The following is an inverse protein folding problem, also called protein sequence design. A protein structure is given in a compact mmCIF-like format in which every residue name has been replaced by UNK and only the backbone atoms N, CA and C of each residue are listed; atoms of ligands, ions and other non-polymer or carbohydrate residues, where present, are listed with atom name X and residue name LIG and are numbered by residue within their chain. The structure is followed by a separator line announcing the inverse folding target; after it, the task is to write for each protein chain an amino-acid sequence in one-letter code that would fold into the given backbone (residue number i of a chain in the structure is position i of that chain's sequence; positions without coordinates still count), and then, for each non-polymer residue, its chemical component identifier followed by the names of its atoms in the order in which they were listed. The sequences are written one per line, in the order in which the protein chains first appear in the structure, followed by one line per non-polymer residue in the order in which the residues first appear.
data_IF_082292147727
#
_entry.id   IF_082292147727
#
_cell.length_a   1.000
_cell.length_b   1.000
_cell.length_c   1.000
_cell.angle_alpha   90.00
_cell.angle_beta   90.00
_cell.angle_gamma   90.00
#
_symmetry.space_group_name_H-M   'P 1'
#
loop_
_entity.id
_entity.type
_entity.pdbx_description
1 polymer ?
#
# COMPACT_ATOMS: atom_id res chain seq x y z
N UNK A 1 0.60 -4.53 -6.23
CA UNK A 1 0.30 -5.76 -6.18
C UNK A 1 1.59 -6.44 -6.40
N UNK A 2 2.49 -6.21 -7.53
CA UNK A 2 3.65 -7.19 -8.09
C UNK A 2 4.69 -6.16 -7.87
N UNK A 3 5.70 -6.49 -8.01
CA UNK A 3 7.06 -5.92 -8.35
C UNK A 3 7.98 -6.27 -7.56
N UNK A 4 7.94 -7.26 -6.32
CA UNK A 4 9.02 -7.13 -4.82
C UNK A 4 8.93 -8.82 -4.69
N UNK A 5 7.80 -9.88 -4.93
CA UNK A 5 8.18 -10.71 -4.64
C UNK A 5 8.00 -12.06 -5.92
N UNK A 6 8.46 -13.41 -5.89
CA UNK A 6 8.37 -14.17 -6.81
C UNK A 6 7.62 -15.12 -7.21
N UNK A 7 6.43 -15.05 -7.17
CA UNK A 7 4.83 -15.55 -7.20
C UNK A 7 3.52 -14.35 -7.57
N UNK A 8 4.09 -13.87 -8.74
CA UNK A 8 2.97 -12.24 -9.07
C UNK A 8 1.58 -13.01 -9.45
N UNK A 9 1.67 -13.96 -10.40
CA UNK A 9 0.34 -14.91 -11.15
C UNK A 9 -0.46 -15.31 -9.05
N UNK A 10 0.42 -16.48 -8.91
CA UNK A 10 -0.59 -16.79 -7.72
C UNK A 10 -0.94 -15.62 -6.80
N UNK A 11 -0.40 -14.76 -6.26
CA UNK A 11 -0.72 -13.26 -5.66
C UNK A 11 -2.09 -12.38 -6.44
N UNK A 12 -1.46 -12.39 -7.36
CA UNK A 12 -2.58 -11.75 -8.32
C UNK A 12 -4.20 -12.32 -8.41
N UNK A 13 -4.29 -13.71 -8.87
CA UNK A 13 -5.47 -14.74 -8.65
C UNK A 13 -5.72 -14.93 -7.27
N UNK A 14 -4.95 -15.08 -6.18
CA UNK A 14 -5.63 -14.96 -4.93
C UNK A 14 -6.34 -13.28 -4.55
N UNK A 15 -5.72 -12.08 -5.02
CA UNK A 15 -6.57 -10.66 -4.84
C UNK A 15 -7.79 -10.96 -5.54
N UNK A 16 -7.61 -10.66 -6.68
CA UNK A 16 -8.69 -11.18 -7.89
C UNK A 16 -9.89 -11.77 -7.29
N UNK A 17 -9.54 -13.74 -6.53
CA UNK A 17 -10.52 -13.95 -6.13
C UNK A 17 -11.37 -13.75 -5.15
N UNK A 18 -10.50 -12.97 -3.75
CA UNK A 18 -11.04 -12.56 -2.76
C UNK A 18 -11.42 -10.94 -2.33
N UNK A 19 -10.84 -9.85 -3.27
CA UNK A 19 -10.94 -8.69 -3.27
C UNK A 19 -12.20 -8.03 -4.07
N UNK A 20 -13.05 -7.26 -3.51
CA UNK A 20 -14.03 -6.71 -4.44
C UNK A 20 -13.79 -5.40 -5.13
N UNK A 21 -12.85 -4.92 -4.32
CA UNK A 21 -11.97 -4.06 -4.99
C UNK A 21 -10.14 -3.77 -4.88
N UNK A 22 -9.56 -3.33 -5.89
CA UNK A 22 -8.52 -3.74 -5.93
C UNK A 22 -7.76 -2.13 -7.23
N UNK A 23 -6.89 -1.60 -6.09
CA UNK A 23 -5.85 -0.78 -7.06
C UNK A 23 -4.82 -0.93 -7.93
N UNK A 24 -4.50 -0.53 -8.35
CA UNK A 24 -3.22 -0.23 -9.17
C UNK A 24 -2.24 0.60 -8.55
N UNK A 25 -0.94 0.19 -8.52
CA UNK A 25 0.56 0.93 -8.17
C UNK A 25 1.02 1.09 -9.02
N UNK A 26 2.44 2.00 -8.49
CA UNK A 26 3.49 2.26 -9.53
C UNK A 26 4.00 1.33 -10.06
N UNK A 27 4.50 0.11 -9.17
CA UNK A 27 5.19 -1.21 -9.59
C UNK A 27 4.03 -1.75 -11.01
N UNK A 28 2.88 -1.82 -10.54
CA UNK A 28 1.89 -2.48 -11.14
C UNK A 28 1.55 -1.65 -12.72
N UNK A 29 2.11 -0.63 -12.66
CA UNK A 29 1.65 0.58 -14.03
C UNK A 29 3.30 0.09 -14.50
N UNK A 30 4.16 0.33 -13.92
CA UNK A 30 5.52 -0.07 -14.56
C UNK A 30 6.10 -1.22 -14.77
N UNK A 31 5.46 -2.21 -14.47
CA UNK A 31 5.06 -3.87 -14.64
C UNK A 31 4.69 -3.42 -16.75
N UNK A 32 3.49 -3.13 -16.43
CA UNK A 32 2.23 -3.32 -17.51
C UNK A 32 3.19 -2.07 -19.11
N UNK A 33 4.38 -1.41 -18.56
CA UNK A 33 4.95 -0.53 -18.90
C UNK A 33 4.40 0.92 -19.55
N UNK A 34 3.54 1.29 -18.79
CA UNK A 34 2.57 2.81 -18.45
C UNK A 34 3.42 3.71 -17.93
N UNK A 35 4.60 3.29 -17.02
CA UNK A 35 5.57 4.50 -16.22
C UNK A 35 6.80 3.82 -16.63
N UNK A 36 7.52 4.73 -16.61
CA UNK A 36 9.33 4.77 -16.64
C UNK A 36 9.90 4.35 -15.62
N UNK A 37 10.79 3.78 -15.69
CA UNK A 37 11.75 2.80 -14.46
C UNK A 37 12.73 3.50 -14.25
N UNK A 38 12.93 4.73 -14.66
CA UNK A 38 14.47 5.55 -14.22
C UNK A 38 14.49 6.17 -13.40
N UNK A 39 13.25 6.48 -12.57
CA UNK A 39 13.01 6.87 -11.53
C UNK A 39 12.77 5.80 -9.90
N UNK A 40 13.04 4.46 -10.36
CA UNK A 40 12.91 3.35 -9.59
C UNK A 40 14.79 3.41 -8.54
N UNK A 41 14.80 2.57 -7.48
CA UNK A 41 16.00 2.16 -7.20
C UNK A 41 16.33 1.07 -8.27
N UNK A 42 17.54 0.79 -7.95
CA UNK A 42 18.24 -0.82 -9.06
C UNK A 42 17.29 -1.84 -8.39
N UNK A 43 16.88 -1.93 -7.38
CA UNK A 43 16.65 -2.88 -6.83
C UNK A 43 15.17 -3.46 -7.25
N UNK A 44 14.09 -2.02 -7.11
CA UNK A 44 12.84 -1.72 -7.80
C UNK A 44 12.87 -1.88 -9.50
N UNK A 45 13.80 -1.82 -9.91
CA UNK A 45 13.79 -1.39 -11.13
C UNK A 45 14.15 -2.62 -11.76
N UNK A 46 15.01 -3.48 -11.49
CA UNK A 46 15.08 -5.16 -11.33
C UNK A 46 14.32 -5.67 -11.35
N UNK A 47 13.55 -5.46 -10.15
CA UNK A 47 12.21 -6.33 -9.67
C UNK A 47 11.44 -6.19 -10.42
N UNK A 48 10.77 -4.74 -11.50
CA UNK A 48 9.53 -4.45 -12.26
C UNK A 48 10.23 -5.55 -13.56
N UNK A 49 11.53 -5.28 -14.00
CA UNK A 49 11.85 -6.04 -15.20
C UNK A 49 11.81 -7.80 -14.98
N UNK A 50 12.24 -8.40 -13.87
CA UNK A 50 11.75 -9.54 -13.77
C UNK A 50 10.37 -9.86 -13.87
N UNK A 51 9.87 -8.87 -13.04
CA UNK A 51 7.99 -9.22 -13.06
C UNK A 51 7.49 -9.31 -14.71
N UNK A 52 8.06 -8.25 -15.10
CA UNK A 52 7.66 -8.48 -16.63
C UNK A 52 7.56 -9.99 -17.21
N UNK A 53 9.34 -10.07 -17.30
CA UNK A 53 9.42 -11.37 -17.70
C UNK A 53 8.33 -12.94 -17.36
N UNK A 54 8.21 -12.40 -16.29
CA UNK A 54 7.79 -13.86 -15.36
C UNK A 54 6.12 -13.84 -15.05
N UNK A 55 5.53 -12.67 -15.18
CA UNK A 55 4.25 -12.85 -14.94
C UNK A 55 3.18 -13.01 -16.21
N UNK A 56 2.69 -13.71 -16.03
CA UNK A 56 1.32 -14.93 -17.25
C UNK A 56 0.84 -13.19 -17.65
N UNK A 57 0.11 -13.97 -19.09
CA UNK A 57 -0.80 -12.59 -19.72
C UNK A 57 -2.06 -12.59 -19.02
N UNK A 58 -2.35 -13.40 -17.85
CA UNK A 58 -3.66 -13.11 -17.21
C UNK A 58 -3.25 -11.63 -16.33
N UNK A 59 -2.65 -11.77 -15.23
CA UNK A 59 -2.00 -11.03 -14.70
C UNK A 59 -1.66 -9.78 -15.16
N UNK A 60 -0.84 -9.72 -16.03
CA UNK A 60 -1.38 -8.77 -16.98
C UNK A 60 -2.12 -7.95 -17.33
N UNK A 61 -3.58 -8.91 -17.79
CA UNK A 61 -5.06 -8.26 -18.43
C UNK A 61 -5.54 -7.37 -17.36
N UNK A 62 -5.36 -7.94 -15.45
CA UNK A 62 -5.93 -7.68 -14.47
C UNK A 62 -5.23 -6.89 -14.02
N UNK A 63 -3.84 -6.26 -14.13
CA UNK A 63 -3.40 -4.53 -13.73
C UNK A 63 -3.62 -3.74 -14.97
N UNK A 64 -4.07 -4.32 -15.87
CA UNK A 64 -4.30 -2.92 -16.87
C UNK A 64 -5.65 -2.80 -17.13
N UNK A 65 -6.43 -3.85 -16.45
CA UNK A 65 -8.37 -3.43 -15.64
C UNK A 65 -8.68 -2.52 -14.66
N UNK A 66 -7.47 -2.31 -13.78
CA UNK A 66 -7.46 -1.28 -12.64
C UNK A 66 -7.23 -0.08 -12.76
N UNK A 67 -8.02 0.49 -11.89
CA UNK A 67 -7.57 2.15 -11.61
C UNK A 67 -6.40 2.65 -10.19
N UNK A 68 -5.65 3.77 -9.98
CA UNK A 68 -5.29 4.02 -9.11
C UNK A 68 -6.06 4.75 -7.88
N UNK A 69 -6.89 4.74 -7.76
CA UNK A 69 -8.04 5.44 -6.87
C UNK A 69 -9.70 4.01 -6.76
N UNK A 70 -10.33 4.72 -6.13
CA UNK A 70 -11.65 3.89 -6.34
C UNK A 70 -12.47 5.27 -5.03
N UNK A 71 -13.65 4.55 -4.56
CA UNK A 71 -14.17 5.25 -3.64
C UNK A 71 -15.64 3.77 -3.12
N UNK A 72 -15.72 3.62 -2.20
CA UNK A 72 -16.12 2.19 -1.20
C UNK A 72 -17.24 2.55 -0.11
N UNK A 73 -17.94 2.79 -0.18
CA UNK A 73 -19.07 2.60 1.35
C UNK A 73 -18.71 4.10 1.81
N UNK A 74 -18.51 4.74 0.88
CA UNK A 74 -18.21 6.68 1.41
C UNK A 74 -16.39 6.90 1.92
N UNK A 75 -15.68 5.93 1.09
CA UNK A 75 -14.06 5.88 1.95
C UNK A 75 -13.38 6.00 0.47
N UNK A 76 -12.72 7.18 0.52
CA UNK A 76 -11.59 7.27 -0.50
C UNK A 76 -10.50 6.21 -1.00
N UNK A 77 -10.47 5.31 -1.72
CA UNK A 77 -9.18 4.32 -1.73
C UNK A 77 -7.77 5.13 -2.95
N UNK A 78 -6.49 5.14 -2.70
CA UNK A 78 -6.15 5.81 -3.47
C UNK A 78 -4.34 4.86 -3.19
N UNK A 79 -4.01 4.05 -4.01
CA UNK A 79 -2.97 3.31 -4.02
C UNK A 79 -1.61 4.49 -3.58
N UNK A 80 -1.45 5.71 -3.33
CA UNK A 80 -0.33 6.45 -2.83
C UNK A 80 -0.92 7.66 -1.94
N UNK A 81 -1.74 8.77 -2.68
CA UNK A 81 -2.19 10.11 -2.11
C UNK A 81 -3.21 10.17 -2.81
N UNK A 82 -4.33 11.17 -2.27
CA UNK A 82 -5.47 11.74 -3.02
C UNK A 82 -4.67 12.50 -3.85
N UNK A 83 -3.78 13.46 -3.42
CA UNK A 83 -3.13 14.60 -4.46
C UNK A 83 -2.78 13.94 -5.65
N UNK A 84 -1.70 12.41 -5.59
CA UNK A 84 -0.96 11.92 -6.70
C UNK A 84 -1.09 10.69 -6.09
N UNK A 85 -1.95 9.47 -6.73
CA UNK A 85 -2.54 8.54 -6.51
C UNK A 85 -1.70 7.19 -6.64
N UNK A 86 -0.04 7.83 -7.55
CA UNK A 86 0.23 6.80 -8.20
C UNK A 86 1.99 7.10 -7.24
N UNK A 87 2.25 8.07 -6.93
CA UNK A 87 3.43 8.52 -6.81
C UNK A 87 4.00 9.24 -4.88
N UNK A 88 2.93 9.77 -4.71
CA UNK A 88 3.00 10.54 -3.41
C UNK A 88 3.14 9.34 -1.91
N UNK A 89 4.46 9.73 -1.37
CA UNK A 89 4.54 9.25 -0.33
C UNK A 89 3.63 10.38 1.08
N UNK A 90 2.64 9.67 1.55
CA UNK A 90 2.29 10.60 2.64
C UNK A 90 2.81 10.06 3.51
N UNK A 91 3.77 10.78 4.28
CA UNK A 91 4.79 10.31 5.94
C UNK A 91 5.07 11.17 6.90
N UNK A 92 4.57 12.69 6.18
CA UNK A 92 4.31 14.04 6.85
C UNK A 92 2.90 14.66 7.06
N UNK A 93 2.76 15.21 8.11
CA UNK A 93 1.54 15.83 8.35
C UNK A 93 1.41 17.08 7.54
N UNK A 94 2.59 17.48 7.13
CA UNK A 94 2.30 19.00 5.74
C UNK A 94 2.02 17.81 4.51
N UNK A 95 2.19 16.31 4.08
CA UNK A 95 1.80 16.01 2.98
C UNK A 95 0.38 15.31 3.50
N UNK A 96 0.25 14.59 4.46
CA UNK A 96 -1.29 14.74 4.94
C UNK A 96 -2.31 16.28 4.66
N UNK A 97 -1.92 17.29 5.17
CA UNK A 97 -2.79 18.32 4.64
C UNK A 97 -3.11 18.43 3.73
N UNK A 98 -2.23 18.07 2.24
CA UNK A 98 -2.07 18.76 1.17
C UNK A 98 -3.05 17.68 0.58
N UNK A 99 -3.08 16.10 1.07
CA UNK A 99 -3.74 14.89 0.84
C UNK A 99 -5.62 15.59 1.35
N UNK A 100 -5.59 16.37 2.63
CA UNK A 100 -7.05 16.29 2.63
C UNK A 100 -7.79 17.57 1.92
N UNK A 101 -6.67 18.29 1.22
CA UNK A 101 -7.23 19.44 0.45
C UNK A 101 -7.91 18.56 -0.88
N UNK A 102 -7.46 17.90 -1.29
CA UNK A 102 -7.60 16.76 -2.57
C UNK A 102 -8.46 15.61 -2.32
N UNK A 103 -8.65 15.66 -0.95
CA UNK A 103 -9.87 14.40 -0.93
C UNK A 103 -11.33 14.45 -0.38
N UNK A 104 -11.97 14.19 -1.15
CA UNK A 104 -13.47 14.02 -1.45
C UNK A 104 -14.02 13.52 -0.05
N UNK A 105 -13.88 12.32 0.18
CA UNK A 105 -14.17 11.34 1.12
C UNK A 105 -13.62 12.38 2.47
N UNK A 106 -14.49 11.98 4.00
CA UNK A 106 -13.93 12.19 5.28
C UNK A 106 -13.17 11.43 5.36
N UNK A 107 -12.71 9.63 5.17
CA UNK A 107 -11.95 9.26 5.02
C UNK A 107 -11.12 8.44 4.40
N UNK A 108 -9.90 8.41 3.95
CA UNK A 108 -9.13 8.14 2.98
C UNK A 108 -7.89 6.55 3.24
N UNK A 109 -7.89 5.63 2.78
CA UNK A 109 -7.32 4.47 2.50
C UNK A 109 -5.96 4.69 1.62
N UNK A 110 -5.06 5.19 2.06
CA UNK A 110 -3.76 5.38 1.17
C UNK A 110 -2.73 3.96 0.98
N UNK A 111 -1.64 3.70 0.70
CA UNK A 111 -0.72 2.64 0.61
C UNK A 111 0.81 3.48 0.00
N UNK A 112 1.53 2.90 -0.48
CA UNK A 112 2.66 3.06 -1.55
C UNK A 112 3.83 3.60 -0.06
N UNK A 113 3.87 3.61 0.94
CA UNK A 113 4.63 4.07 1.88
C UNK A 113 5.05 2.86 2.56
N UNK A 114 4.24 1.54 2.61
CA UNK A 114 4.20 0.39 3.58
C UNK A 114 4.90 0.41 5.15
N UNK A 115 4.02 1.91 5.37
CA UNK A 115 4.16 2.18 6.76
C UNK A 115 2.84 2.27 7.24
N UNK A 116 2.02 1.41 8.26
CA UNK A 116 1.06 1.44 8.98
C UNK A 116 1.26 2.77 9.82
N UNK A 117 0.05 3.61 9.37
CA UNK A 117 0.25 5.08 9.40
C UNK A 117 -1.23 5.33 10.05
N UNK A 118 -1.61 6.72 10.45
CA UNK A 118 -2.85 7.89 10.33
C UNK A 118 -1.97 8.88 10.69
N UNK A 119 -3.25 9.57 9.59
CA UNK A 119 -3.51 10.84 9.90
C UNK A 119 -5.04 11.64 9.96
N UNK A 120 -5.22 13.00 11.04
CA UNK A 120 -6.29 13.22 10.86
C UNK A 120 -6.22 15.12 11.05
N UNK A 121 -7.11 15.84 10.55
CA UNK A 121 -7.44 16.67 10.82
C UNK A 121 -8.91 17.06 11.46
N UNK A 122 -9.17 17.66 12.88
CA UNK A 122 -9.80 18.24 13.53
C UNK A 122 -10.60 18.89 12.98
N UNK A 123 -12.40 19.11 12.93
CA UNK A 123 -13.24 19.70 12.54
C UNK A 123 -12.50 21.10 12.76
N UNK A 124 -12.65 22.07 11.93
CA UNK A 124 -12.79 23.81 12.95
C UNK A 124 -10.97 23.81 12.33
N UNK A 125 -10.29 22.66 12.63
CA UNK A 125 -9.00 23.25 12.67
C UNK A 125 -8.57 23.97 11.30
N UNK A 126 -7.37 24.80 11.83
CA UNK A 126 -6.75 25.77 10.39
C UNK A 126 -6.19 24.84 9.76
N UNK A 127 -5.60 25.42 8.04
CA UNK A 127 -4.53 24.55 7.32
C UNK A 127 -3.53 24.31 8.08
N UNK A 128 -2.40 23.01 8.12
CA UNK A 128 -1.26 22.67 8.46
C UNK A 128 -1.45 22.77 10.38
N UNK A 129 -2.90 22.04 10.71
CA UNK A 129 -2.91 21.52 12.11
C UNK A 129 -3.18 20.07 12.37
N UNK A 130 -3.15 19.20 10.85
CA UNK A 130 -2.87 17.71 11.08
C UNK A 130 -1.79 17.25 12.13
N UNK A 131 -2.85 16.29 12.84
CA UNK A 131 -1.46 15.57 13.17
C UNK A 131 -1.72 13.65 13.26
N UNK A 132 -0.65 13.05 13.15
CA UNK A 132 -0.70 11.69 13.13
C UNK A 132 0.48 11.24 13.47
N UNK A 133 0.28 9.52 13.81
CA UNK A 133 1.35 8.89 13.76
C UNK A 133 1.27 7.59 13.40
N UNK A 134 2.44 6.59 13.75
CA UNK A 134 2.43 5.11 13.30
C UNK A 134 1.56 4.49 13.97
N UNK A 135 1.05 3.49 13.96
CA UNK A 135 0.10 2.21 13.72
C UNK A 135 0.50 1.70 14.43
N UNK A 136 0.61 0.48 15.65
CA UNK A 136 0.93 -0.24 15.84
C UNK A 136 0.17 -1.32 16.13
N UNK A 137 0.07 -2.29 16.26
CA UNK A 137 -0.10 -4.16 16.39
C UNK A 137 -2.01 -3.23 17.42
N UNK A 138 -3.19 -3.62 17.08
CA UNK A 138 -3.98 -3.73 18.11
C UNK A 138 -4.41 -2.21 18.23
N UNK A 139 -3.74 -1.41 17.84
CA UNK A 139 -4.31 -0.66 17.91
C UNK A 139 -5.67 0.06 17.05
N UNK A 140 -6.56 0.67 17.98
CA UNK A 140 -7.91 0.93 17.58
C UNK A 140 -8.33 2.24 17.64
N UNK A 141 -9.24 2.69 16.92
CA UNK A 141 -9.24 4.44 17.33
C UNK A 141 -10.82 4.51 16.35
N UNK A 142 -11.30 5.32 17.20
CA UNK A 142 -13.05 5.93 16.85
C UNK A 142 -12.34 7.27 15.72
N UNK A 143 -13.17 6.81 14.05
CA UNK A 143 -12.65 7.98 13.37
C UNK A 143 -14.12 9.18 13.82
N UNK A 144 -13.83 10.16 14.29
CA UNK A 144 -14.86 11.18 14.77
C UNK A 144 -14.78 11.59 13.78
N UNK A 145 -15.44 13.08 14.50
CA UNK A 145 -15.42 14.07 12.70
C UNK A 145 -14.11 14.63 12.42
N UNK A 146 -14.07 14.48 11.39
CA UNK A 146 -12.95 15.53 10.86
C UNK A 146 -12.73 14.50 9.34
N UNK A 147 -11.61 14.66 9.04
CA UNK A 147 -10.78 14.18 7.93
C UNK A 147 -9.87 13.05 8.10
N UNK A 148 -9.65 12.16 7.96
CA UNK A 148 -8.51 11.20 8.22
C UNK A 148 -8.00 10.34 6.65
N UNK A 149 -7.11 10.45 7.06
CA UNK A 149 -6.10 9.14 5.67
C UNK A 149 -5.62 8.43 7.03
N UNK A 150 -5.64 6.75 6.11
CA UNK A 150 -5.06 5.51 7.25
C UNK A 150 -4.55 4.83 6.08
N UNK A 151 -3.24 4.59 6.89
CA UNK A 151 -2.49 3.24 6.08
C UNK A 151 -2.26 2.38 6.78
N UNK A 152 -2.94 1.11 6.25
CA UNK A 152 -3.06 -0.02 6.49
C UNK A 152 -1.07 -0.58 6.69
N UNK A 153 -0.66 -0.16 6.41
CA UNK A 153 0.95 -0.47 6.19
C UNK A 153 1.01 -1.89 4.88
N UNK A 154 1.84 -2.99 5.14
CA UNK A 154 1.97 -3.76 3.73
C UNK A 154 1.69 -4.91 4.46
N UNK A 155 0.93 -6.05 3.52
CA UNK A 155 0.90 -7.70 3.75
C UNK A 155 2.29 -8.01 2.77
N UNK A 156 2.75 -7.69 1.71
CA UNK A 156 4.09 -7.91 0.93
C UNK A 156 5.27 -7.63 1.50
N UNK A 157 5.65 -6.29 1.99
CA UNK A 157 6.87 -5.81 1.95
C UNK A 157 6.47 -4.40 3.24
N UNK A 158 6.22 -4.78 4.89
CA UNK A 158 6.65 -4.14 5.26
C UNK A 158 7.75 -3.48 5.70
N UNK A 159 7.61 -1.62 5.98
CA UNK A 159 8.66 -0.79 6.08
C UNK A 159 8.75 0.50 7.47
N UNK A 160 8.17 -0.86 8.60
CA UNK A 160 7.49 0.09 9.62
C UNK A 160 8.67 -0.86 10.90
N UNK A 161 9.39 -1.59 10.30
CA UNK A 161 10.21 -2.38 11.22
C UNK A 161 10.09 -3.62 12.04
N UNK A 162 8.48 -3.76 11.65
CA UNK A 162 7.69 -5.03 12.38
C UNK A 162 7.98 -5.84 10.61
N UNK A 163 7.90 -6.55 11.07
CA UNK A 163 8.57 -8.05 9.66
C UNK A 163 7.02 -8.71 9.44
N UNK A 164 5.96 -8.72 10.09
CA UNK A 164 4.40 -9.27 10.41
C UNK A 164 3.70 -8.72 9.56
N UNK A 165 2.73 -9.29 8.17
CA UNK A 165 1.97 -9.00 7.23
C UNK A 165 1.03 -8.01 8.19
N UNK A 166 0.94 -6.98 7.64
CA UNK A 166 0.01 -5.45 7.82
C UNK A 166 -1.03 -5.19 6.98
N UNK A 167 -2.38 -5.34 8.16
CA UNK A 167 -3.42 -4.93 7.38
C UNK A 167 -4.43 -4.37 8.27
N UNK A 168 -5.53 -3.27 7.82
CA UNK A 168 -6.34 -2.53 8.38
C UNK A 168 -8.03 -3.10 8.50
N UNK A 169 -8.86 -3.20 9.41
CA UNK A 169 -9.72 -3.31 9.65
C UNK A 169 -11.13 -2.17 9.97
N UNK A 170 -11.75 -1.83 8.81
CA UNK A 170 -12.45 -0.62 8.88
C UNK A 170 -14.03 -1.14 9.02
N UNK A 171 -14.73 -0.62 10.33
CA UNK A 171 -15.95 -0.44 10.49
C UNK A 171 -16.49 0.55 9.73
N UNK A 172 -17.51 0.57 8.61
CA UNK A 172 -18.26 1.91 8.50
C UNK A 172 -19.17 2.27 8.85
N UNK A 173 -20.14 1.11 9.59
CA UNK A 173 -21.51 1.40 10.70
C UNK A 173 -20.57 2.25 11.67
N UNK A 174 -20.01 1.41 12.58
CA UNK A 174 -19.24 2.00 13.69
C UNK A 174 -18.30 3.38 13.51
N UNK A 175 -17.66 3.39 12.58
CA UNK A 175 -16.69 4.32 12.23
C UNK A 175 -15.68 4.11 13.14
N UNK A 176 -15.27 2.56 13.04
CA UNK A 176 -13.69 2.45 13.79
C UNK A 176 -12.92 2.08 12.78
N UNK A 177 -11.40 2.25 13.05
CA UNK A 177 -10.29 1.25 12.03
C UNK A 177 -9.80 0.52 13.29
N UNK A 178 -9.21 -0.60 12.78
CA UNK A 178 -8.09 -1.15 13.46
C UNK A 178 -7.00 -2.08 13.00
N UNK A 179 -5.82 -1.84 13.31
CA UNK A 179 -4.67 -2.21 12.51
C UNK A 179 -4.25 -3.44 13.02
N UNK A 180 -3.85 -4.61 12.63
CA UNK A 180 -3.50 -5.93 12.69
C UNK A 180 -2.50 -6.16 11.90
N UNK A 181 -1.65 -7.05 12.93
CA UNK A 181 -0.50 -7.95 11.84
C UNK A 181 -0.66 -9.41 12.23
N UNK A 182 0.22 -10.23 11.06
CA UNK A 182 -0.32 -11.73 10.79
C UNK A 182 1.48 -12.25 10.78
N UNK A 183 1.69 -13.08 11.80
CA UNK A 183 2.94 -13.87 11.25
C UNK A 183 2.94 -14.85 9.89
N UNK A 184 3.58 -15.05 9.17
CA UNK A 184 4.11 -15.38 8.11
C UNK A 184 4.91 -16.02 7.65
N UNK A 185 5.18 -17.01 7.39
CA UNK A 185 6.97 -17.74 6.87
C UNK A 185 7.69 -16.66 5.92
N UNK A 186 8.16 -15.99 6.63
CA UNK A 186 9.44 -14.56 6.15
C UNK A 186 10.56 -15.46 5.28
N UNK A 187 10.77 -16.62 6.08
CA UNK A 187 11.90 -16.97 5.35
C UNK A 187 11.41 -18.03 4.22
N UNK A 188 10.38 -18.57 4.06
CA UNK A 188 9.88 -19.33 2.94
C UNK A 188 10.25 -18.31 1.80
N UNK A 189 9.54 -17.19 2.12
CA UNK A 189 9.21 -15.79 0.84
C UNK A 189 10.84 -15.15 0.51
N UNK A 190 11.47 -15.35 1.52
CA UNK A 190 12.66 -14.99 1.27
C UNK A 190 13.44 -15.39 0.29
N UNK A 191 12.87 -16.72 1.00
CA UNK A 191 13.86 -18.39 0.09
C UNK A 191 13.12 -17.92 -1.39
N UNK A 192 11.97 -17.98 -1.74
CA UNK A 192 11.38 -17.69 -3.27
C UNK A 192 11.99 -16.69 -4.01
N UNK A 193 12.10 -14.84 -3.22
CA UNK A 193 12.69 -14.10 -3.93
C UNK A 193 14.23 -14.49 -4.19
N UNK A 194 15.57 -15.40 -3.82
CA UNK A 194 16.61 -15.30 -3.98
C UNK A 194 16.43 -16.40 -4.89
N UNK A 195 15.93 -17.64 -4.65
CA UNK A 195 15.30 -18.82 -6.01
C UNK A 195 15.22 -18.61 -7.43
N UNK A 196 13.84 -17.23 -7.35
CA UNK A 196 13.89 -16.23 -8.42
C UNK A 196 14.98 -15.63 -8.75
N UNK A 197 16.07 -15.25 -8.32
CA UNK A 197 17.43 -14.91 -8.97
C UNK A 197 16.88 -12.98 -8.57
N UNK A 198 16.29 -13.18 -7.89
CA UNK A 198 15.55 -11.56 -7.52
C UNK A 198 16.74 -10.74 -6.53
N UNK A 199 17.02 -9.59 -6.89
CA UNK A 199 18.08 -8.85 -5.68
C UNK A 199 17.68 -9.38 -4.12
N UNK A 200 19.34 -10.01 -3.67
CA UNK A 200 18.89 -10.14 -2.34
C UNK A 200 18.23 -8.98 -1.17
N UNK A 201 18.73 -8.13 -1.98
CA UNK A 201 18.03 -6.81 -0.44
C UNK A 201 16.83 -7.13 -0.49
N UNK A 202 15.66 -7.73 -1.25
CA UNK A 202 14.75 -7.74 -1.49
C UNK A 202 14.14 -9.19 -0.41
N UNK A 203 14.87 -10.09 -0.31
CA UNK A 203 14.71 -10.65 0.65
C UNK A 203 14.99 -10.50 2.33
N UNK A 204 15.98 -9.80 2.38
CA UNK A 204 16.37 -9.12 3.15
C UNK A 204 16.04 -8.46 4.26
N UNK A 205 14.54 -7.67 3.37
CA UNK A 205 14.32 -6.53 3.87
C UNK A 205 13.06 -6.90 4.54
N UNK A 206 12.47 -8.40 4.12
CA UNK A 206 11.66 -8.92 4.53
C UNK A 206 11.73 -9.48 6.14
N UNK A 207 12.99 -9.74 6.47
CA UNK A 207 13.60 -10.26 7.49
C UNK A 207 13.54 -9.56 9.07
N UNK A 208 13.84 -8.16 8.35
CA UNK A 208 13.68 -6.49 9.15
C UNK A 208 12.49 -6.17 8.86
N UNK A 209 11.60 -6.16 8.33
CA UNK A 209 10.54 -5.02 8.22
C UNK A 209 10.70 -3.97 7.44
N UNK A 210 11.77 -3.78 7.03
CA UNK A 210 12.26 -2.33 6.47
C UNK A 210 12.38 -2.39 4.77
#
# INVERSE_FOLDING_TARGET
MVGYGADPDVCTALVRERCDTCLVGNHDLAVLGALDISSFSEGAAAAVEWTRENAGEETMRFLGELEPTASQAGVGLFHASPRDPVWEYVLSTDQAEAGFEAQEERVGLIGHSHIALFFVRSPGSRPGHAQGAQAEAGLEIELADGQWLLNPGSVGQPRDGDPRAAWLELDTDAWTARWHRVEYDVAAAATAIRAAGLPPALADRLEVGR
#
